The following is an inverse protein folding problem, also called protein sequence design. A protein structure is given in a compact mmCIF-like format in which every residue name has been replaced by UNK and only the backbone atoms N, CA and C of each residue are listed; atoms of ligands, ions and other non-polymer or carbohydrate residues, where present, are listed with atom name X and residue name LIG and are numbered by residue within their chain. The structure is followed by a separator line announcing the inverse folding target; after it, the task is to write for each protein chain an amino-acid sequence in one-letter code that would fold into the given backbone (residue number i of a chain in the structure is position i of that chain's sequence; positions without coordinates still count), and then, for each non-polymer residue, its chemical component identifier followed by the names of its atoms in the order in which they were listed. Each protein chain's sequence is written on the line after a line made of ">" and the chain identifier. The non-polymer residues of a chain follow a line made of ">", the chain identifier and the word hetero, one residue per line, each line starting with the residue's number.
data_IF_254469805061
#
_entry.id   IF_254469805061
#
_cell.length_a   1.000
_cell.length_b   1.000
_cell.length_c   1.000
_cell.angle_alpha   90.00
_cell.angle_beta   90.00
_cell.angle_gamma   90.00
#
_symmetry.space_group_name_H-M   'P 1'
#
loop_
_entity.id
_entity.type
_entity.pdbx_description
1 polymer ?
#
# COMPACT_ATOMS: atom_id res chain seq x y z
N UNK A 1 11.17 13.06 10.10
CA UNK A 1 9.81 12.63 11.10
C UNK A 1 8.84 12.34 10.26
N UNK A 2 7.94 11.21 9.98
CA UNK A 2 6.16 11.51 9.47
C UNK A 2 5.68 12.37 10.55
N UNK A 3 4.72 13.22 9.79
CA UNK A 3 3.97 13.67 10.63
C UNK A 3 2.40 13.91 10.58
N UNK A 4 2.17 12.67 9.29
CA UNK A 4 1.12 12.54 8.76
C UNK A 4 1.66 11.14 7.49
N UNK A 5 0.42 10.91 7.12
CA UNK A 5 0.61 9.38 6.23
C UNK A 5 0.56 9.60 4.87
N UNK A 6 1.43 9.11 4.12
CA UNK A 6 2.13 9.59 3.15
C UNK A 6 1.75 8.24 2.53
N UNK A 7 1.83 8.16 0.94
CA UNK A 7 1.52 6.97 0.12
C UNK A 7 2.02 7.50 -0.85
N UNK A 8 3.17 6.64 -1.74
CA UNK A 8 3.62 6.80 -2.89
C UNK A 8 3.44 5.72 -3.95
N UNK A 9 3.06 5.73 -5.09
CA UNK A 9 3.14 4.64 -5.78
C UNK A 9 3.93 4.85 -7.31
N UNK A 10 4.73 3.65 -7.39
CA UNK A 10 5.57 3.97 -8.50
C UNK A 10 5.01 2.80 -9.58
N UNK A 11 5.16 2.77 -10.98
CA UNK A 11 4.87 1.57 -11.49
C UNK A 11 6.02 0.99 -12.03
N UNK A 12 6.05 0.12 -11.73
CA UNK A 12 7.44 -1.22 -12.30
C UNK A 12 7.54 -1.61 -13.59
N UNK A 13 7.55 -1.36 -14.24
CA UNK A 13 6.65 -2.22 -15.58
C UNK A 13 5.35 -2.39 -15.85
N UNK A 14 4.45 -3.03 -16.40
CA UNK A 14 3.23 -3.24 -16.70
C UNK A 14 2.64 -4.29 -16.16
N UNK A 15 3.39 -5.31 -15.27
CA UNK A 15 3.10 -5.63 -14.51
C UNK A 15 3.24 -5.57 -12.78
N UNK A 16 3.99 -4.35 -12.13
CA UNK A 16 4.30 -4.80 -11.10
C UNK A 16 3.69 -3.22 -10.70
N UNK A 17 3.44 -2.76 -9.41
CA UNK A 17 3.63 -1.61 -8.93
C UNK A 17 4.05 -1.34 -7.48
N UNK A 18 5.04 -0.75 -7.48
CA UNK A 18 5.47 -0.70 -5.73
C UNK A 18 4.81 0.71 -5.44
N UNK A 19 4.36 0.05 -3.97
CA UNK A 19 3.69 1.04 -2.94
C UNK A 19 4.57 1.53 -1.82
N UNK A 20 4.52 2.95 -1.82
CA UNK A 20 5.34 2.70 -0.24
C UNK A 20 4.16 3.34 0.55
N UNK A 21 4.16 3.16 2.13
CA UNK A 21 3.26 4.02 2.80
C UNK A 21 3.97 4.29 4.12
N UNK A 22 4.05 5.59 4.09
CA UNK A 22 4.69 6.04 5.44
C UNK A 22 3.59 6.38 6.81
N UNK A 23 4.03 5.96 7.62
CA UNK A 23 3.00 6.03 9.36
C UNK A 23 2.92 6.41 9.97
N UNK A 24 2.92 7.06 11.26
CA UNK A 24 3.06 6.92 12.45
C UNK A 24 2.70 6.32 12.99
N UNK A 25 3.46 5.28 14.15
CA UNK A 25 3.50 4.71 14.65
C UNK A 25 1.96 3.96 15.24
N UNK A 26 1.41 3.45 13.93
CA UNK A 26 0.15 2.46 13.82
C UNK A 26 0.84 1.43 13.54
N UNK A 27 -0.04 0.36 13.62
CA UNK A 27 0.11 -1.14 13.66
C UNK A 27 0.48 -1.02 11.91
N UNK A 28 1.18 -1.87 11.95
CA UNK A 28 1.70 -2.49 10.09
C UNK A 28 0.37 -2.79 9.08
N UNK A 29 0.19 -2.30 7.99
CA UNK A 29 -1.21 -2.49 7.39
C UNK A 29 -1.20 -3.34 6.52
N UNK A 30 -0.33 -4.11 6.10
CA UNK A 30 -0.52 -5.56 5.31
C UNK A 30 -1.51 -6.01 5.38
N UNK A 31 -1.89 -6.62 6.63
CA UNK A 31 -3.21 -7.02 6.32
C UNK A 31 -4.63 -6.94 5.79
N UNK A 32 -4.68 -5.31 6.19
CA UNK A 32 -6.06 -4.60 5.55
C UNK A 32 -5.48 -4.36 4.07
N UNK A 33 -4.44 -4.21 3.59
CA UNK A 33 -4.05 -3.69 2.23
C UNK A 33 -4.24 -4.98 1.21
N UNK A 34 -3.88 -6.50 1.93
CA UNK A 34 -4.06 -7.38 1.52
C UNK A 34 -5.31 -7.66 1.26
N UNK A 35 -6.27 -7.53 2.09
CA UNK A 35 -7.74 -7.99 1.94
C UNK A 35 -8.40 -6.93 1.28
N UNK A 36 -7.71 -5.53 0.96
CA UNK A 36 -8.67 -5.07 0.29
C UNK A 36 -8.09 -5.16 -1.43
N UNK A 37 -6.85 -5.75 -2.02
CA UNK A 37 -6.17 -5.60 -3.03
C UNK A 37 -7.23 -7.30 -3.48
N UNK A 38 -6.93 -8.38 -2.22
CA UNK A 38 -7.35 -9.73 -3.20
C UNK A 38 -8.81 -9.17 -3.74
N UNK A 39 -9.72 -8.34 -2.67
CA UNK A 39 -11.02 -8.12 -3.52
C UNK A 39 -11.06 -7.38 -4.98
N UNK A 40 -9.97 -6.71 -5.83
CA UNK A 40 -9.41 -6.86 -6.89
C UNK A 40 -8.72 -7.34 -7.93
N UNK A 41 -8.41 -8.60 -7.37
CA UNK A 41 -7.88 -9.33 -8.01
C UNK A 41 -6.28 -9.44 -8.09
N UNK A 42 -6.01 -8.41 -6.78
CA UNK A 42 -4.20 -7.97 -7.17
C UNK A 42 -3.56 -8.84 -5.63
N UNK A 43 -2.56 -9.40 -5.69
CA UNK A 43 -1.68 -9.63 -4.65
C UNK A 43 -0.60 -8.71 -4.69
N UNK A 44 0.29 -9.20 -3.12
CA UNK A 44 1.65 -8.73 -2.77
C UNK A 44 2.98 -9.62 -2.70
N UNK A 45 3.30 -8.94 -3.89
CA UNK A 45 4.33 -10.66 -4.06
C UNK A 45 5.65 -9.92 -3.19
N UNK A 46 5.63 -8.99 -2.76
CA UNK A 46 7.05 -8.10 -2.03
C UNK A 46 6.89 -7.29 -0.48
N UNK A 47 6.74 -7.58 0.35
CA UNK A 47 6.77 -6.75 1.33
C UNK A 47 7.93 -6.81 2.53
N UNK A 48 8.30 -5.33 2.39
CA UNK A 48 9.36 -4.78 3.53
C UNK A 48 8.56 -3.71 4.91
N UNK A 49 8.92 -3.74 6.11
CA UNK A 49 8.61 -2.85 6.52
C UNK A 49 10.14 -2.43 7.65
N UNK A 50 10.28 -0.90 7.73
CA UNK A 50 11.01 -0.47 8.38
C UNK A 50 10.72 1.08 9.22
N UNK A 51 11.02 0.78 11.05
CA UNK A 51 11.15 2.17 11.51
C UNK A 51 11.96 3.40 11.08
N UNK A 52 11.22 4.40 11.01
CA UNK A 52 11.71 5.80 10.44
C UNK A 52 11.08 6.85 11.20
N UNK A 53 11.81 7.74 11.52
CA UNK A 53 11.30 9.09 12.07
C UNK A 53 9.94 8.71 13.05
N UNK A 54 10.04 7.90 14.10
CA UNK A 54 8.67 7.44 14.81
C UNK A 54 7.92 7.03 14.13
N UNK A 55 7.91 6.44 13.32
CA UNK A 55 6.82 5.91 12.83
C UNK A 55 7.13 4.72 11.91
N UNK A 56 6.75 4.10 11.01
CA UNK A 56 6.75 3.12 9.71
C UNK A 56 6.71 3.51 8.24
N UNK A 57 7.76 2.59 7.83
CA UNK A 57 7.59 3.00 6.29
C UNK A 57 7.67 1.52 6.07
N UNK A 58 6.37 1.51 5.02
CA UNK A 58 5.84 -0.54 4.54
C UNK A 58 6.21 -0.33 3.14
N UNK A 59 6.76 -0.76 2.43
CA UNK A 59 7.50 -0.98 0.78
C UNK A 59 6.38 -2.36 0.32
N UNK A 60 5.24 -2.31 -0.29
CA UNK A 60 4.74 -3.67 -0.92
C UNK A 60 5.51 -3.27 -2.51
N UNK A 61 4.98 -4.46 -3.05
CA UNK A 61 4.94 -4.53 -4.54
C UNK A 61 3.57 -5.59 -4.74
N UNK A 62 2.81 -4.82 -5.71
CA UNK A 62 2.03 -5.56 -6.25
C UNK A 62 2.31 -6.06 -7.26
N UNK A 63 1.33 -7.67 -7.32
CA UNK A 63 1.28 -8.00 -8.71
C UNK A 63 -0.08 -8.48 -9.02
N UNK A 64 -0.68 -8.70 -10.09
CA UNK A 64 -2.13 -9.52 -10.47
C UNK A 64 -2.09 -10.58 -9.68
N UNK A 65 -2.92 -11.29 -9.47
CA UNK A 65 -3.46 -12.77 -9.11
C UNK A 65 -3.30 -13.37 -10.23
N UNK A 66 -2.87 -14.40 -10.34
CA UNK A 66 -2.43 -15.15 -11.96
C UNK A 66 -2.18 -14.53 -13.26
N UNK A 67 -1.30 -13.09 -13.17
CA UNK A 67 -0.35 -12.63 -14.00
C UNK A 67 -1.18 -11.43 -14.48
N UNK A 68 -0.62 -11.04 -15.65
CA UNK A 68 -1.47 -10.01 -15.92
C UNK A 68 -0.63 -8.31 -15.68
N UNK A 69 -1.11 -7.37 -16.50
CA UNK A 69 -0.92 -6.10 -16.33
C UNK A 69 -1.87 -5.68 -15.16
N UNK A 70 -1.42 -4.12 -14.49
CA UNK A 70 -1.78 -3.43 -13.59
C UNK A 70 -1.62 -2.15 -14.16
N UNK A 71 -2.40 -2.03 -14.86
CA UNK A 71 -2.44 -0.55 -15.68
C UNK A 71 -4.10 0.03 -15.99
N UNK A 72 -3.98 1.42 -15.90
CA UNK A 72 -5.69 2.20 -16.22
C UNK A 72 -6.37 2.23 -15.22
N UNK A 73 -7.44 1.62 -15.17
CA UNK A 73 -8.55 1.75 -14.23
C UNK A 73 -8.34 0.74 -12.95
N UNK A 74 -7.44 -0.09 -13.32
CA UNK A 74 -7.50 -1.37 -12.12
C UNK A 74 -5.93 -0.34 -11.32
N UNK A 75 -4.98 -0.05 -11.73
CA UNK A 75 -4.15 1.28 -11.00
C UNK A 75 -4.72 2.15 -10.44
N UNK A 76 -5.53 2.79 -10.95
CA UNK A 76 -6.61 3.56 -9.85
C UNK A 76 -7.62 3.00 -8.90
N UNK A 77 -8.04 1.60 -9.19
CA UNK A 77 -8.29 0.95 -7.94
C UNK A 77 -7.83 0.93 -6.95
N UNK A 78 -6.50 0.29 -7.06
CA UNK A 78 -5.75 -0.11 -6.02
C UNK A 78 -5.38 1.20 -5.38
N UNK A 79 -5.28 2.57 -5.98
CA UNK A 79 -4.44 3.48 -5.28
C UNK A 79 -6.15 3.78 -4.14
N UNK A 80 -7.47 3.95 -4.89
CA UNK A 80 -8.12 3.86 -4.33
C UNK A 80 -8.80 3.18 -2.88
N UNK A 81 -8.28 2.05 -2.84
CA UNK A 81 -8.31 1.20 -2.05
C UNK A 81 -7.34 1.22 -1.25
N UNK A 82 -6.29 1.67 -1.26
CA UNK A 82 -5.01 1.55 -0.56
C UNK A 82 -5.09 3.15 0.19
N UNK A 83 -5.90 4.19 0.21
CA UNK A 83 -5.31 5.64 0.43
C UNK A 83 -6.76 5.68 1.78
N UNK A 84 -7.17 5.55 1.65
CA UNK A 84 -8.40 5.27 2.80
C UNK A 84 -8.32 4.29 4.25
N UNK A 85 -7.31 3.13 3.69
CA UNK A 85 -7.01 2.46 4.63
C UNK A 85 -5.47 2.88 5.70
N UNK A 86 -4.91 3.78 4.76
CA UNK A 86 -3.81 4.53 5.24
C UNK A 86 -4.11 5.43 6.19
N UNK A 87 -4.82 6.36 5.97
CA UNK A 87 -5.52 7.55 6.35
C UNK A 87 -6.25 7.15 7.74
N UNK A 88 -7.03 6.31 7.84
CA UNK A 88 -7.77 6.19 8.51
C UNK A 88 -7.49 5.38 9.52
N UNK A 89 -6.54 4.49 9.80
CA UNK A 89 -6.03 4.16 10.63
C UNK A 89 -5.24 4.86 11.81
N UNK A 90 -4.35 5.84 10.74
CA UNK A 90 -3.41 6.89 11.26
C UNK A 90 -4.87 7.84 12.42
N UNK A 91 -5.75 8.29 11.84
CA UNK A 91 -6.40 9.13 12.53
C UNK A 91 -7.34 8.35 13.68
N UNK A 92 -7.36 7.25 13.78
CA UNK A 92 -8.15 6.47 14.66
C UNK A 92 -7.05 6.43 15.95
N UNK A 93 -5.91 6.14 15.88
CA UNK A 93 -4.62 5.87 16.66
C UNK A 93 -4.55 7.74 17.56
N UNK A 94 -4.78 8.46 16.50
CA UNK A 94 -4.55 9.77 17.55
C UNK A 94 -5.39 10.14 18.29
#
# INVERSE_FOLDING_TARGET
>A
MITHPQVRFEQRGPELVAVEIGQRSCSPLIGSVHRALFALGLDISSYRARPEGGGLVEHLVLERSGGGRIEGALSAEAKAAILPIALQVCVTEG
#
